data_IF_573551068616
#
_entry.id   IF_573551068616
#
_cell.length_a   1.000
_cell.length_b   1.000
_cell.length_c   1.000
_cell.angle_alpha   90.00
_cell.angle_beta   90.00
_cell.angle_gamma   90.00
#
_symmetry.space_group_name_H-M   'P 1'
#
loop_
_entity.id
_entity.type
_entity.pdbx_description
1 polymer ?
#
# COMPACT_ATOMS: atom_id res chain seq x y z
N UNK A 1 -26.94 66.36 -21.66
CA UNK A 1 -26.64 66.01 -22.32
C UNK A 1 -25.92 65.36 -21.35
N UNK A 2 -25.64 63.80 -21.51
CA UNK A 2 -24.34 62.92 -21.33
C UNK A 2 -23.73 62.61 -19.80
N UNK A 3 -24.75 61.37 -19.36
CA UNK A 3 -23.56 60.84 -18.38
C UNK A 3 -23.55 59.48 -18.78
N UNK A 4 -22.14 59.78 -19.02
CA UNK A 4 -21.15 58.45 -19.83
C UNK A 4 -21.24 57.17 -18.47
N UNK A 5 -21.80 55.92 -18.70
CA UNK A 5 -21.48 54.63 -18.66
C UNK A 5 -20.68 54.38 -18.62
N UNK A 6 -19.91 53.45 -17.21
CA UNK A 6 -18.39 53.09 -16.94
C UNK A 6 -18.57 52.20 -15.55
N UNK A 7 -19.39 51.51 -15.72
CA UNK A 7 -19.88 50.31 -15.21
C UNK A 7 -19.01 48.74 -16.20
N UNK A 8 -18.37 47.90 -15.51
CA UNK A 8 -17.98 46.36 -15.98
C UNK A 8 -17.14 45.87 -16.97
N UNK A 9 -15.78 47.09 -17.01
CA UNK A 9 -14.67 45.89 -17.25
C UNK A 9 -13.90 44.79 -16.73
N UNK A 10 -13.68 45.51 -15.66
CA UNK A 10 -12.81 44.98 -14.11
C UNK A 10 -13.53 43.47 -13.62
N UNK A 11 -15.38 43.29 -13.60
CA UNK A 11 -15.62 42.09 -13.42
C UNK A 11 -15.92 41.44 -14.12
N UNK A 12 -15.92 41.07 -15.23
CA UNK A 12 -15.77 40.29 -16.30
C UNK A 12 -14.18 39.83 -16.21
N UNK A 13 -12.71 40.23 -16.21
CA UNK A 13 -11.53 39.61 -15.54
C UNK A 13 -11.24 38.63 -14.52
N UNK A 14 -12.13 38.93 -13.76
CA UNK A 14 -12.18 38.53 -12.62
C UNK A 14 -12.92 36.55 -12.64
N UNK A 15 -13.66 37.08 -13.41
CA UNK A 15 -14.79 35.68 -13.39
C UNK A 15 -14.16 34.84 -14.29
N UNK A 16 -13.28 34.97 -15.65
CA UNK A 16 -12.90 34.50 -16.29
C UNK A 16 -11.18 33.62 -16.18
N UNK A 17 -10.51 34.56 -14.95
CA UNK A 17 -9.54 33.67 -13.74
C UNK A 17 -9.91 32.66 -13.38
N UNK A 18 -11.53 32.75 -12.29
CA UNK A 18 -12.18 31.63 -11.97
C UNK A 18 -12.17 30.27 -12.74
N UNK A 19 -12.26 30.43 -14.03
CA UNK A 19 -13.11 29.11 -14.55
C UNK A 19 -11.99 28.49 -14.93
N UNK A 20 -10.56 28.54 -14.40
CA UNK A 20 -8.68 28.04 -14.87
C UNK A 20 -9.04 26.60 -13.84
N UNK A 21 -9.50 25.98 -13.05
CA UNK A 21 -8.81 25.30 -11.81
C UNK A 21 -10.24 24.44 -11.53
N UNK A 22 -10.95 24.26 -12.65
CA UNK A 22 -12.00 22.98 -12.49
C UNK A 22 -10.26 21.67 -12.95
N UNK A 23 -10.00 21.40 -12.33
CA UNK A 23 -9.32 20.18 -12.35
C UNK A 23 -10.22 19.29 -12.55
N UNK A 24 -10.02 18.84 -14.04
CA UNK A 24 -10.66 17.65 -14.31
C UNK A 24 -9.98 16.57 -13.04
N UNK A 25 -11.23 15.91 -12.31
CA UNK A 25 -10.81 15.04 -11.30
C UNK A 25 -10.27 13.52 -12.32
N UNK A 26 -8.80 12.98 -11.44
CA UNK A 26 -8.21 12.42 -12.51
C UNK A 26 -9.23 10.89 -12.18
N UNK A 27 -9.52 10.55 -13.63
CA UNK A 27 -10.42 9.07 -13.59
C UNK A 27 -9.72 8.22 -12.48
N UNK A 28 -10.98 7.58 -11.78
CA UNK A 28 -10.44 5.75 -10.60
C UNK A 28 -9.68 5.65 -11.34
N UNK A 29 -9.06 4.61 -11.35
CA UNK A 29 -8.36 3.16 -11.25
C UNK A 29 -9.50 2.31 -10.81
N UNK A 30 -9.88 1.14 -11.42
CA UNK A 30 -11.07 0.50 -11.29
C UNK A 30 -10.81 -0.84 -11.36
N UNK A 31 -9.75 -1.61 -12.11
CA UNK A 31 -9.28 -2.42 -12.35
C UNK A 31 -7.45 -2.43 -12.04
N UNK A 32 -7.08 -4.03 -11.47
CA UNK A 32 -5.55 -4.65 -11.37
C UNK A 32 -4.82 -4.06 -12.71
N UNK A 33 -5.95 -4.49 -14.02
CA UNK A 33 -4.86 -4.41 -15.31
C UNK A 33 -4.92 -2.48 -15.30
N UNK A 34 -5.29 -1.88 -14.76
CA UNK A 34 -5.15 -0.42 -15.19
C UNK A 34 -3.58 -0.19 -15.30
N UNK A 35 -3.01 0.12 -16.69
CA UNK A 35 -1.25 0.28 -16.97
C UNK A 35 -0.73 1.52 -15.69
N UNK A 36 -1.72 2.18 -15.55
CA UNK A 36 -0.81 3.47 -14.15
C UNK A 36 -0.77 2.45 -13.06
N UNK A 37 -0.82 1.66 -12.71
CA UNK A 37 -0.26 0.39 -11.63
C UNK A 37 0.71 -0.13 -12.24
N UNK A 38 1.00 -0.05 -13.31
CA UNK A 38 2.52 -0.53 -13.81
C UNK A 38 3.65 0.22 -13.68
N UNK A 39 3.24 1.57 -14.39
CA UNK A 39 4.20 2.16 -14.83
C UNK A 39 4.64 3.11 -12.99
N UNK A 40 3.64 3.26 -11.80
CA UNK A 40 3.57 3.65 -10.96
C UNK A 40 2.67 5.15 -11.00
N UNK A 41 2.03 5.37 -12.48
CA UNK A 41 1.62 6.86 -12.27
C UNK A 41 0.03 7.03 -11.85
N UNK A 42 -0.24 6.48 -11.05
CA UNK A 42 -1.60 6.61 -10.24
C UNK A 42 -1.77 7.60 -9.26
N UNK A 43 -2.55 8.96 -9.52
CA UNK A 43 -2.60 9.86 -8.60
C UNK A 43 -2.11 10.20 -7.43
N UNK A 44 -1.67 10.60 -6.78
CA UNK A 44 -1.42 10.42 -5.48
C UNK A 44 -2.32 10.70 -4.09
N UNK A 45 -3.50 11.61 -4.99
CA UNK A 45 -4.78 11.92 -4.79
C UNK A 45 -5.16 10.65 -4.46
N UNK A 46 -4.96 9.95 -5.36
CA UNK A 46 -6.10 8.21 -4.69
C UNK A 46 -5.57 7.10 -3.76
N UNK A 47 -4.15 7.38 -3.41
CA UNK A 47 -3.05 6.54 -3.28
C UNK A 47 -3.02 6.60 -1.56
N UNK A 48 -3.73 5.83 -0.95
CA UNK A 48 -3.89 5.93 0.88
C UNK A 48 -3.15 5.22 1.17
N UNK A 49 -1.74 5.06 1.82
CA UNK A 49 -0.70 4.37 2.85
C UNK A 49 -0.82 3.38 3.55
N UNK A 50 -0.66 2.53 3.74
CA UNK A 50 -1.13 1.31 4.58
C UNK A 50 0.20 1.12 4.90
N UNK A 51 -0.03 0.80 6.88
CA UNK A 51 0.91 0.66 8.16
C UNK A 51 0.77 -0.47 7.81
N UNK A 52 1.49 -1.71 7.12
CA UNK A 52 1.19 -2.62 6.92
C UNK A 52 2.63 -3.02 6.61
N UNK A 53 3.38 -2.42 6.42
CA UNK A 53 5.28 -3.17 6.29
C UNK A 53 5.49 -3.82 7.68
N UNK A 54 5.23 -5.34 7.48
CA UNK A 54 5.55 -6.09 9.03
C UNK A 54 6.43 -7.41 8.18
N UNK A 55 7.15 -7.51 9.20
CA UNK A 55 7.61 -8.99 9.14
C UNK A 55 6.50 -10.46 9.36
N UNK A 56 7.14 -11.49 9.26
CA UNK A 56 5.96 -12.85 9.02
C UNK A 56 5.14 -12.88 10.61
N UNK A 57 6.38 -12.69 11.68
CA UNK A 57 5.90 -12.94 13.14
C UNK A 57 5.17 -11.61 13.44
N UNK A 58 5.71 -10.45 13.22
CA UNK A 58 4.73 -9.41 13.22
C UNK A 58 2.92 -9.48 12.69
N UNK A 59 3.38 -10.25 11.75
CA UNK A 59 1.98 -10.39 10.71
C UNK A 59 1.22 -11.09 11.61
N UNK A 60 2.27 -12.28 12.07
CA UNK A 60 1.05 -13.56 13.03
C UNK A 60 0.59 -12.66 14.51
N UNK A 61 0.75 -11.86 14.94
CA UNK A 61 0.46 -10.70 15.32
C UNK A 61 -1.33 -10.41 14.62
N UNK A 62 -1.04 -9.60 14.20
CA UNK A 62 -2.26 -9.04 13.61
C UNK A 62 -3.61 -10.03 13.07
N UNK A 63 -3.01 -11.30 12.34
CA UNK A 63 -3.34 -12.51 12.12
C UNK A 63 -3.09 -13.58 12.69
N UNK A 64 -3.40 -14.30 13.78
CA UNK A 64 -2.90 -15.22 14.54
C UNK A 64 -3.42 -16.89 13.08
N UNK A 65 -1.75 -17.50 13.02
CA UNK A 65 -1.71 -18.50 12.52
C UNK A 65 -1.16 -17.52 11.00
N UNK A 66 -0.99 -16.80 10.53
CA UNK A 66 -0.62 -16.25 9.83
C UNK A 66 1.31 -17.46 9.52
N UNK A 67 1.67 -18.05 8.36
CA UNK A 67 3.20 -18.68 8.26
C UNK A 67 3.44 -18.64 7.11
N UNK A 68 3.11 -18.01 6.41
CA UNK A 68 3.45 -17.39 4.82
C UNK A 68 5.25 -16.91 4.89
N UNK A 69 6.37 -17.69 4.17
CA UNK A 69 7.39 -17.10 4.12
C UNK A 69 7.63 -15.71 4.03
N UNK A 70 6.40 -14.81 3.67
CA UNK A 70 6.72 -13.35 2.87
C UNK A 70 6.46 -12.38 4.13
N UNK A 71 7.43 -11.59 3.87
CA UNK A 71 6.84 -9.84 4.68
C UNK A 71 5.60 -9.39 3.59
N UNK A 72 5.25 -8.28 4.37
CA UNK A 72 4.71 -7.30 3.53
C UNK A 72 5.49 -6.18 3.23
N UNK A 73 6.41 -5.22 2.66
CA UNK A 73 7.17 -4.43 2.93
C UNK A 73 6.82 -3.26 2.51
N UNK A 74 5.11 -2.82 2.13
CA UNK A 74 5.15 -1.46 1.58
C UNK A 74 3.34 -1.70 1.05
N UNK A 75 2.61 -1.10 1.23
CA UNK A 75 1.00 -1.38 0.84
C UNK A 75 0.27 0.19 0.62
N UNK A 76 -0.37 0.51 -0.48
CA UNK A 76 -1.15 1.13 -1.01
C UNK A 76 -2.84 0.90 -1.16
N UNK A 77 -3.30 1.43 -0.34
CA UNK A 77 -4.91 1.38 -1.41
C UNK A 77 -5.12 2.24 -1.99
N UNK A 78 -6.34 1.82 -3.11
CA UNK A 78 -6.48 3.10 -4.01
C UNK A 78 -8.12 2.40 -4.49
N UNK A 79 -8.80 3.59 -4.14
CA UNK A 79 -9.95 3.22 -4.08
C UNK A 79 -10.43 2.36 -2.76
N UNK A 80 -11.82 1.77 -2.70
CA UNK A 80 -12.28 0.88 -1.46
C UNK A 80 -11.53 -0.68 -1.59
N UNK A 81 -11.01 -1.15 -2.93
CA UNK A 81 -11.11 -2.71 -2.98
C UNK A 81 -9.54 -2.65 -3.31
N UNK A 82 -8.74 -1.95 -4.32
CA UNK A 82 -7.65 -2.29 -4.98
C UNK A 82 -6.53 -1.34 -3.74
N UNK A 83 -5.50 -2.96 -3.80
CA UNK A 83 -4.59 -2.59 -3.60
C UNK A 83 -2.92 -2.95 -4.35
N UNK A 84 -2.36 -2.26 -3.84
CA UNK A 84 -1.34 -2.23 -4.76
C UNK A 84 -0.12 -2.52 -3.14
N UNK A 85 0.67 -3.49 -3.39
CA UNK A 85 0.98 -4.50 -2.21
C UNK A 85 2.70 -4.67 -2.79
N UNK A 86 3.68 -4.64 -1.72
CA UNK A 86 5.30 -5.14 -1.76
C UNK A 86 5.33 -6.53 -0.93
N UNK A 87 5.72 -7.41 -1.23
CA UNK A 87 5.95 -8.52 -0.74
C UNK A 87 7.45 -8.42 -1.14
N UNK A 88 7.72 -9.35 0.17
CA UNK A 88 9.67 -10.01 0.38
C UNK A 88 9.44 -11.10 1.23
N UNK A 89 10.65 -11.83 0.56
CA UNK A 89 11.07 -13.24 0.56
C UNK A 89 11.60 -13.18 1.69
N UNK A 90 11.46 -13.57 2.85
CA UNK A 90 11.69 -13.12 4.36
C UNK A 90 10.91 -13.87 5.27
N UNK A 91 11.86 -15.10 6.21
CA UNK A 91 11.09 -16.18 7.22
C UNK A 91 10.85 -16.03 8.17
N UNK A 92 11.60 -14.28 8.95
CA UNK A 92 11.08 -13.80 10.27
C UNK A 92 11.97 -12.53 9.99
N UNK A 93 11.35 -11.88 11.08
CA UNK A 93 12.03 -10.13 11.35
C UNK A 93 13.53 -10.26 11.74
N UNK A 94 14.06 -11.42 12.28
CA UNK A 94 15.54 -11.28 12.37
C UNK A 94 16.27 -11.90 11.10
N UNK A 95 15.13 -12.33 9.53
CA UNK A 95 16.06 -12.64 8.39
C UNK A 95 15.77 -11.41 7.59
N UNK A 96 16.64 -10.38 7.65
CA UNK A 96 16.55 -9.28 7.12
C UNK A 96 17.69 -9.36 6.34
N UNK A 97 17.21 -9.32 4.54
CA UNK A 97 18.18 -9.24 3.72
C UNK A 97 18.23 -8.38 2.79
N UNK A 98 19.10 -7.76 2.44
CA UNK A 98 19.33 -6.28 1.47
C UNK A 98 19.35 -7.35 -0.09
N UNK A 99 19.49 -8.63 -0.10
CA UNK A 99 19.54 -9.21 -1.39
C UNK A 99 18.17 -10.48 -1.32
N UNK A 100 17.03 -9.89 -0.50
CA UNK A 100 15.66 -10.91 -0.50
C UNK A 100 15.44 -10.20 -1.90
N UNK A 101 14.50 -11.19 -2.57
CA UNK A 101 13.52 -11.14 -3.55
C UNK A 101 12.05 -10.03 -2.70
N UNK A 102 11.79 -9.81 -3.95
CA UNK A 102 10.98 -8.73 -4.05
C UNK A 102 9.55 -8.97 -5.03
N UNK A 103 8.32 -8.55 -4.69
CA UNK A 103 7.19 -8.41 -5.57
C UNK A 103 6.58 -7.72 -5.45
N UNK A 104 6.06 -7.00 -6.53
CA UNK A 104 4.81 -5.75 -6.32
C UNK A 104 3.90 -6.58 -7.21
N UNK A 105 2.47 -6.28 -6.27
CA UNK A 105 1.53 -7.04 -6.76
C UNK A 105 0.26 -5.74 -6.78
N UNK A 106 -0.68 -5.65 -8.05
CA UNK A 106 -2.03 -5.09 -7.86
C UNK A 106 -2.93 -6.13 -7.04
N UNK A 107 -3.85 -5.92 -6.51
CA UNK A 107 -5.01 -6.69 -6.16
C UNK A 107 -6.17 -6.12 -5.86
N UNK A 108 -7.36 -7.02 -6.53
CA UNK A 108 -8.46 -6.70 -6.16
C UNK A 108 -8.82 -7.69 -4.91
N UNK A 109 -9.50 -7.04 -3.69
CA UNK A 109 -9.95 -7.33 -2.35
C UNK A 109 -11.04 -7.86 -2.55
N UNK A 110 -12.09 -7.94 -3.92
CA UNK A 110 -13.44 -8.44 -3.80
C UNK A 110 -13.41 -9.65 -4.49
N UNK A 111 -12.91 -10.13 -5.33
CA UNK A 111 -12.19 -11.10 -6.15
C UNK A 111 -11.60 -12.22 -5.50
N UNK A 112 -10.27 -11.32 -5.30
CA UNK A 112 -8.84 -12.18 -4.69
C UNK A 112 -7.69 -12.19 -6.16
N UNK A 113 -8.51 -11.62 -7.50
CA UNK A 113 -8.14 -11.23 -8.27
C UNK A 113 -6.50 -10.08 -8.23
N UNK A 114 -5.49 -10.89 -9.03
CA UNK A 114 -4.08 -10.55 -8.47
C UNK A 114 -3.34 -10.11 -9.84
N UNK A 115 -2.71 -9.03 -9.92
CA UNK A 115 -1.16 -8.78 -11.14
C UNK A 115 -0.04 -8.61 -10.41
N UNK A 116 1.04 -9.56 -11.34
CA UNK A 116 2.51 -9.08 -10.76
C UNK A 116 2.59 -7.50 -11.68
N UNK A 117 3.23 -6.87 -10.86
CA UNK A 117 3.59 -5.04 -11.50
C UNK A 117 4.89 -5.34 -11.68
N UNK A 118 5.56 -5.78 -10.65
CA UNK A 118 6.93 -5.64 -10.23
C UNK A 118 7.70 -6.89 -9.96
N UNK A 119 9.65 -7.03 -10.50
CA UNK A 119 10.01 -7.94 -9.22
C UNK A 119 11.54 -7.96 -9.55
N UNK A 120 11.92 -8.12 -8.40
CA UNK A 120 13.66 -8.33 -8.21
C UNK A 120 14.07 -8.54 -7.14
N UNK A 121 15.30 -8.17 -7.25
CA UNK A 121 15.95 -8.29 -6.12
C UNK A 121 16.73 -7.16 -5.26
N UNK A 122 16.91 -7.26 -4.07
CA UNK A 122 16.73 -6.26 -3.32
C UNK A 122 16.07 -5.36 -2.77
N UNK A 123 16.29 -4.24 -2.05
CA UNK A 123 15.55 -2.72 -1.79
C UNK A 123 14.41 -2.34 -2.71
N UNK A 124 13.63 -2.24 -2.61
CA UNK A 124 12.68 -1.10 -3.88
C UNK A 124 12.82 -1.99 -5.37
N UNK A 125 13.26 -3.15 -5.07
CA UNK A 125 12.54 -3.58 -6.49
C UNK A 125 11.63 -4.20 -6.93
N UNK A 126 10.92 -4.04 -5.65
CA UNK A 126 8.51 -4.42 -5.72
C UNK A 126 8.21 -3.16 -6.20
N UNK A 127 8.57 -2.09 -6.46
CA UNK A 127 8.15 -0.91 -6.84
C UNK A 127 7.39 -0.93 -8.58
N UNK A 128 6.64 -0.23 -8.72
CA UNK A 128 6.15 -0.30 -10.43
C UNK A 128 7.19 0.34 -10.69
N UNK A 129 7.48 0.18 -12.20
CA UNK A 129 8.18 1.39 -13.10
C UNK A 129 8.01 0.61 -14.48
N UNK A 130 8.73 1.53 -15.37
CA UNK A 130 8.59 1.44 -16.77
C UNK A 130 9.47 0.73 -17.53
N UNK A 131 10.30 -0.41 -15.98
CA UNK A 131 11.67 -0.99 -15.99
C UNK A 131 10.50 -2.87 -16.71
N UNK A 132 11.20 -3.47 -17.96
CA UNK A 132 10.77 -5.02 -17.78
C UNK A 132 10.59 -5.51 -16.16
N UNK A 133 9.57 -5.96 -16.13
CA UNK A 133 9.71 -7.31 -14.69
C UNK A 133 10.49 -8.20 -14.74
N UNK A 134 11.09 -8.10 -13.98
CA UNK A 134 12.47 -9.27 -13.66
C UNK A 134 12.20 -11.30 -13.77
N UNK A 135 12.69 -11.24 -14.72
CA UNK A 135 12.32 -12.82 -14.90
C UNK A 135 12.71 -13.55 -13.44
N UNK A 136 12.08 -13.69 -12.32
CA UNK A 136 12.51 -14.56 -11.49
C UNK A 136 11.23 -15.16 -10.39
N UNK A 137 11.61 -16.20 -10.08
CA UNK A 137 10.11 -17.04 -9.35
C UNK A 137 9.40 -16.22 -8.41
N UNK A 138 8.23 -16.32 -8.91
CA UNK A 138 6.65 -15.49 -7.70
C UNK A 138 6.87 -16.65 -6.50
N UNK A 139 6.90 -16.28 -5.53
CA UNK A 139 6.19 -16.81 -4.51
C UNK A 139 5.32 -18.05 -4.36
N UNK A 140 4.90 -19.23 -3.78
CA UNK A 140 3.91 -19.71 -4.12
C UNK A 140 2.55 -19.40 -4.02
N UNK A 141 1.93 -20.04 -4.97
CA UNK A 141 0.08 -19.57 -5.08
C UNK A 141 -0.55 -19.25 -3.65
N UNK A 142 -0.19 -20.52 -2.63
CA UNK A 142 -0.74 -20.41 -1.28
C UNK A 142 -0.01 -19.51 -0.79
N UNK A 143 0.98 -18.98 -0.64
CA UNK A 143 2.46 -18.06 0.01
C UNK A 143 1.41 -16.58 -0.30
N UNK A 144 1.44 -16.06 -1.53
CA UNK A 144 0.77 -15.08 -1.97
C UNK A 144 -0.80 -14.81 -1.39
N UNK A 145 -1.30 -15.86 -1.62
CA UNK A 145 -3.16 -15.64 -1.56
C UNK A 145 -2.75 -15.76 0.02
N UNK A 146 -2.15 -16.13 0.57
CA UNK A 146 -1.94 -15.43 2.23
C UNK A 146 -1.82 -14.47 2.75
N UNK A 147 -0.81 -13.38 2.21
CA UNK A 147 -0.68 -12.21 2.70
C UNK A 147 -1.63 -11.27 1.82
N UNK A 148 -1.84 -11.32 0.36
CA UNK A 148 -2.99 -11.00 -0.09
C UNK A 148 -4.40 -10.79 0.86
N UNK A 149 -4.82 -11.95 1.18
CA UNK A 149 -6.05 -12.03 2.32
C UNK A 149 -5.76 -11.17 3.19
N UNK A 150 -4.54 -11.66 3.97
CA UNK A 150 -4.42 -10.62 5.15
C UNK A 150 -4.31 -8.96 5.07
N UNK A 151 -3.87 -8.55 3.69
CA UNK A 151 -3.69 -7.03 3.58
C UNK A 151 -5.09 -6.49 3.06
N UNK A 152 -5.72 -7.19 2.44
CA UNK A 152 -7.15 -7.37 2.17
C UNK A 152 -8.51 -7.06 3.42
N UNK A 153 -8.31 -7.63 4.03
CA UNK A 153 -9.11 -7.92 5.52
C UNK A 153 -8.16 -6.88 6.44
N UNK A 154 -6.94 -6.49 6.13
CA UNK A 154 -6.72 -4.81 7.09
C UNK A 154 -6.33 -3.67 6.33
N UNK A 155 -6.85 -3.58 5.40
CA UNK A 155 -6.98 -2.36 4.25
C UNK A 155 -7.31 -1.51 4.64
N UNK A 156 -8.39 -1.05 6.04
CA UNK A 156 -9.04 -0.20 6.21
C UNK A 156 -7.93 0.64 7.69
N UNK A 157 -8.25 -0.60 8.78
CA UNK A 157 -7.98 -0.84 10.07
C UNK A 157 -6.46 -0.53 9.66
N UNK A 158 -5.60 -0.85 9.01
CA UNK A 158 -4.05 -0.37 8.83
C UNK A 158 -3.75 0.98 8.32
N UNK A 159 -4.93 1.55 7.76
CA UNK A 159 -4.31 3.32 7.29
C UNK A 159 -3.28 3.93 8.22
N UNK A 160 -2.40 4.79 7.67
CA UNK A 160 -1.39 5.06 8.33
C UNK A 160 -2.20 6.52 9.05
N UNK A 161 -2.85 7.26 8.65
CA UNK A 161 -3.87 8.52 9.36
C UNK A 161 -4.82 8.01 10.00
N UNK A 162 -5.35 6.85 10.69
CA UNK A 162 -6.05 6.64 11.47
C UNK A 162 -5.44 6.46 12.87
N UNK A 163 -5.92 6.87 13.66
CA UNK A 163 -4.60 7.01 15.13
C UNK A 163 -5.32 5.67 15.73
N UNK A 164 -4.67 5.20 16.38
CA UNK A 164 -4.25 3.72 16.85
C UNK A 164 -4.40 2.25 15.91
N UNK A 165 -4.63 2.88 14.60
CA UNK A 165 -4.61 1.76 13.52
C UNK A 165 -3.83 0.36 13.82
N UNK A 166 -4.65 -0.75 13.43
CA UNK A 166 -4.26 -2.01 14.49
C UNK A 166 -3.09 -2.71 13.59
N UNK A 167 -2.47 -2.14 12.56
CA UNK A 167 -1.27 -2.65 12.30
C UNK A 167 -0.26 -1.80 12.87
N UNK A 168 -0.38 -0.67 13.27
CA UNK A 168 0.24 0.14 14.40
C UNK A 168 0.64 -0.73 15.98
N UNK A 169 -0.72 -1.03 16.88
CA UNK A 169 -1.05 -1.67 17.73
C UNK A 169 -0.18 -3.09 17.84
N UNK A 170 -0.23 -4.11 16.37
CA UNK A 170 0.39 -5.07 16.28
C UNK A 170 2.02 -5.28 16.09
N UNK A 171 1.83 -3.89 15.84
CA UNK A 171 3.64 -3.92 16.07
C UNK A 171 4.35 -3.40 17.12
N UNK A 172 3.75 -2.72 17.99
CA UNK A 172 3.61 -2.07 19.59
C UNK A 172 3.73 -4.02 20.10
N UNK A 173 2.66 -4.33 19.86
CA UNK A 173 2.41 -5.62 20.72
C UNK A 173 3.94 -6.78 20.21
N UNK A 174 4.45 -6.60 19.18
CA UNK A 174 5.21 -7.28 18.94
C UNK A 174 6.28 -7.04 19.43
N UNK A 175 6.88 -5.72 19.73
CA UNK A 175 8.08 -5.12 20.46
C UNK A 175 8.15 -5.87 21.90
N UNK A 176 6.27 -5.29 22.67
CA UNK A 176 6.47 -5.36 23.90
C UNK A 176 6.55 -6.79 24.44
N UNK A 177 6.41 -7.70 23.31
CA UNK A 177 6.72 -9.17 23.45
C UNK A 177 7.89 -9.75 23.49
N UNK A 178 8.72 -8.80 22.10
CA UNK A 178 10.02 -9.23 22.37
C UNK A 178 11.07 -8.89 23.33
N UNK A 179 10.50 -7.55 24.05
CA UNK A 179 11.67 -7.18 25.29
C UNK A 179 11.08 -7.69 26.77
N UNK A 180 10.20 -8.38 26.89
CA UNK A 180 9.77 -9.14 27.78
C UNK A 180 10.58 -9.92 28.60
N UNK A 181 11.07 -9.99 29.70
CA UNK A 181 11.85 -10.91 30.17
C UNK A 181 11.78 -11.97 30.52
N UNK A 182 12.60 -13.24 30.23
CA UNK A 182 12.24 -14.53 29.79
C UNK A 182 11.52 -14.41 31.09
N UNK A 183 10.02 -15.26 31.40
CA UNK A 183 9.31 -15.79 32.41
C UNK A 183 9.93 -16.10 33.43
N UNK A 184 10.42 -16.42 34.51
CA UNK A 184 10.97 -17.32 35.61
C UNK A 184 10.20 -18.38 35.72
N UNK A 185 10.64 -19.53 35.35
CA UNK A 185 9.95 -20.86 35.26
C UNK A 185 9.13 -21.05 36.78
N UNK A 186 8.18 -21.21 36.48
CA UNK A 186 7.26 -21.67 37.83
C UNK A 186 7.62 -22.66 38.81
N UNK A 187 8.39 -22.09 39.88
CA UNK A 187 9.05 -22.81 41.36
C UNK A 187 7.85 -23.58 41.57
N UNK A 188 7.61 -25.13 41.16
CA UNK A 188 6.35 -26.16 41.93
C UNK A 188 7.28 -26.60 43.11
#
# INVERSE_FOLDING_TARGET
MRRSRRASAAAVLAALMLVGCIGRDPVAVHSVDDPRLRDGSVPSAQLTALQLSMAPDQLAVLQPGYSAPLAIVGGYRIGQDLLMLRLRAQRSSDDVRADALQWGYAVDCRDGTDRLLAAGIGVDAGWPSHAPVADIAEPTITDRRRAFALACAHRVDCELKVAGNRCEQAARAWLDMRQAPPRAPAVS
#
